data_IF_590865589005
#
_entry.id   IF_590865589005
#
_cell.length_a   1.000
_cell.length_b   1.000
_cell.length_c   1.000
_cell.angle_alpha   90.00
_cell.angle_beta   90.00
_cell.angle_gamma   90.00
#
_symmetry.space_group_name_H-M   'P 1'
#
loop_
_entity.id
_entity.type
_entity.pdbx_description
1 polymer ?
#
# COMPACT_ATOMS: atom_id res chain seq x y z
N UNK A 1 8.13 11.81 -12.70
CA UNK A 1 8.12 12.84 -12.03
C UNK A 1 7.62 12.64 -10.14
N UNK A 2 8.17 12.98 -9.35
CA UNK A 2 7.89 12.64 -8.36
C UNK A 2 6.71 13.33 -7.77
N UNK A 3 5.37 13.05 -7.93
CA UNK A 3 4.03 13.75 -7.44
C UNK A 3 4.25 14.16 -5.75
N UNK A 4 5.44 15.28 -5.41
CA UNK A 4 5.19 16.05 -4.15
C UNK A 4 3.70 16.56 -3.95
N UNK A 5 2.64 15.51 -3.75
CA UNK A 5 1.56 15.90 -2.66
C UNK A 5 1.57 16.07 -1.89
N UNK A 6 2.25 17.59 -1.58
CA UNK A 6 1.90 17.94 -0.19
C UNK A 6 0.74 17.70 0.69
N UNK A 7 1.05 16.45 0.95
CA UNK A 7 -0.15 15.48 2.45
C UNK A 7 -0.46 16.48 3.01
N UNK A 8 -1.92 17.07 3.23
CA UNK A 8 -2.90 18.37 4.17
C UNK A 8 -2.66 17.33 5.06
N UNK A 9 -2.11 18.22 6.83
CA UNK A 9 -1.51 17.71 8.22
C UNK A 9 -3.61 16.61 8.26
N UNK A 10 -4.45 17.36 7.77
CA UNK A 10 -5.83 16.11 7.97
C UNK A 10 -5.55 15.26 7.09
N UNK A 11 -5.22 14.77 6.17
CA UNK A 11 -5.04 13.60 5.70
C UNK A 11 -4.15 12.80 6.42
N UNK A 12 -3.17 13.02 6.84
CA UNK A 12 -1.91 11.77 7.57
C UNK A 12 -2.52 11.89 8.54
N UNK A 13 -3.48 12.86 9.38
CA UNK A 13 -3.93 12.48 10.61
C UNK A 13 -4.65 11.25 10.66
N UNK A 14 -6.04 11.66 9.74
CA UNK A 14 -6.80 10.38 8.61
C UNK A 14 -6.47 9.09 8.54
N UNK A 15 -5.34 9.08 7.62
CA UNK A 15 -4.39 7.67 7.26
C UNK A 15 -4.09 7.04 8.66
N UNK A 16 -3.32 7.98 9.47
CA UNK A 16 -2.47 7.27 10.29
C UNK A 16 -3.53 7.01 11.66
N UNK A 17 -4.76 7.52 12.00
CA UNK A 17 -6.06 6.98 12.67
C UNK A 17 -6.23 5.57 12.12
N UNK A 18 -6.70 5.56 10.75
CA UNK A 18 -6.92 4.44 10.34
C UNK A 18 -6.19 2.85 10.22
N UNK A 19 -5.07 3.45 10.11
CA UNK A 19 -3.89 2.36 10.10
C UNK A 19 -3.83 1.84 11.83
N UNK A 20 -3.72 3.31 12.60
CA UNK A 20 -3.70 2.34 13.87
C UNK A 20 -4.53 2.13 14.51
N UNK A 21 -5.85 2.21 13.92
CA UNK A 21 -7.31 0.87 14.34
C UNK A 21 -6.68 -0.34 13.69
N UNK A 22 -6.55 -0.13 12.51
CA UNK A 22 -5.82 -1.77 11.95
C UNK A 22 -4.75 -2.47 12.86
N UNK A 23 -3.87 -1.62 12.97
CA UNK A 23 -2.65 -2.38 13.92
C UNK A 23 -2.98 -2.90 15.16
N UNK A 24 -3.63 -2.01 15.85
CA UNK A 24 -4.46 -2.50 17.20
C UNK A 24 -5.48 -3.31 17.09
N UNK A 25 -6.13 -3.71 15.81
CA UNK A 25 -7.11 -5.19 15.44
C UNK A 25 -6.19 -6.00 15.33
N UNK A 26 -5.33 -6.25 14.56
CA UNK A 26 -4.44 -7.52 13.96
C UNK A 26 -3.10 -7.24 14.70
N UNK A 27 -3.06 -6.59 16.28
CA UNK A 27 -1.94 -6.94 16.72
C UNK A 27 -1.20 -8.68 16.95
N UNK A 28 -2.14 -9.23 16.62
CA UNK A 28 -1.40 -10.85 16.48
C UNK A 28 -0.37 -11.11 15.42
N UNK A 29 -0.78 -9.99 14.39
CA UNK A 29 0.40 -10.46 13.06
C UNK A 29 1.56 -9.40 13.52
N UNK A 30 1.52 -8.91 14.21
CA UNK A 30 3.05 -8.30 14.79
C UNK A 30 2.81 -7.94 16.26
N UNK A 31 3.20 -9.17 16.87
CA UNK A 31 2.99 -9.42 18.20
C UNK A 31 4.65 -8.15 18.75
N UNK A 32 5.41 -8.07 17.76
CA UNK A 32 6.65 -7.63 18.77
C UNK A 32 7.05 -6.08 18.39
N UNK A 33 5.86 -5.37 17.10
CA UNK A 33 6.12 -3.96 17.11
C UNK A 33 5.24 -3.47 17.82
N UNK A 34 5.18 -2.10 17.89
CA UNK A 34 4.99 -1.05 18.58
C UNK A 34 4.99 0.12 17.73
N UNK A 35 3.13 0.40 17.50
CA UNK A 35 2.28 1.38 17.04
C UNK A 35 3.57 2.69 16.80
N UNK A 36 3.34 2.97 18.28
CA UNK A 36 3.93 4.65 18.43
C UNK A 36 5.58 4.72 17.76
N UNK A 37 5.89 3.85 17.33
CA UNK A 37 7.35 3.68 16.47
C UNK A 37 6.96 3.39 15.09
N UNK A 38 5.90 2.91 14.74
CA UNK A 38 5.66 3.23 13.23
C UNK A 38 5.12 4.49 12.44
N UNK A 39 4.05 4.78 14.17
CA UNK A 39 3.19 6.44 13.77
C UNK A 39 5.26 7.25 13.85
N UNK A 40 5.97 7.25 14.20
CA UNK A 40 7.16 8.04 14.40
C UNK A 40 7.98 8.19 13.01
N UNK A 41 8.01 6.77 12.93
CA UNK A 41 8.69 6.21 11.34
C UNK A 41 7.84 7.16 10.30
N UNK A 42 6.61 6.84 10.25
CA UNK A 42 5.50 7.74 9.15
C UNK A 42 5.83 9.11 9.21
N UNK A 43 5.07 9.73 10.22
CA UNK A 43 5.49 11.28 10.80
C UNK A 43 7.14 11.79 9.99
N UNK A 44 8.00 11.45 10.03
CA UNK A 44 9.36 11.11 9.90
C UNK A 44 9.39 11.72 8.24
N UNK A 45 8.62 10.70 7.33
CA UNK A 45 8.67 10.19 6.10
C UNK A 45 7.62 10.51 5.77
N UNK A 46 6.96 11.38 5.11
CA UNK A 46 5.77 11.99 4.78
C UNK A 46 5.82 11.16 3.25
N UNK A 47 6.69 11.50 2.45
CA UNK A 47 6.59 10.80 1.37
C UNK A 47 6.39 9.16 0.81
N UNK A 48 6.23 8.76 2.33
CA UNK A 48 5.78 7.37 2.45
C UNK A 48 4.48 6.91 2.76
N UNK A 49 3.67 7.94 3.15
CA UNK A 49 2.09 8.37 3.47
C UNK A 49 1.36 8.25 2.54
N UNK A 50 2.29 8.36 0.78
CA UNK A 50 1.37 8.95 -0.25
C UNK A 50 0.58 7.12 -0.62
N UNK A 51 1.81 6.26 -0.79
CA UNK A 51 1.73 4.86 -1.42
C UNK A 51 0.54 4.65 -0.58
N UNK A 52 0.62 4.23 1.02
CA UNK A 52 -0.41 4.05 2.17
C UNK A 52 -1.56 4.45 1.43
N UNK A 53 -1.63 5.83 1.83
CA UNK A 53 -3.12 6.28 1.08
C UNK A 53 -3.75 6.22 0.01
N UNK A 54 -2.89 5.65 -1.00
CA UNK A 54 -3.35 5.23 -2.67
C UNK A 54 -3.80 4.06 -2.04
N UNK A 55 -2.73 2.93 -1.68
CA UNK A 55 -3.74 2.05 -1.32
C UNK A 55 -5.21 1.58 -0.54
N UNK A 56 -5.10 2.43 0.21
CA UNK A 56 -6.33 2.23 0.86
C UNK A 56 -7.62 3.33 0.43
N UNK A 57 -7.18 3.87 -0.65
CA UNK A 57 -8.11 4.48 -1.67
C UNK A 57 -8.16 3.42 -2.50
N UNK A 58 -7.73 2.44 -2.82
CA UNK A 58 -8.16 1.74 -3.91
C UNK A 58 -9.17 0.00 -3.12
N UNK A 59 -8.96 0.51 -2.08
CA UNK A 59 -9.93 -0.41 -0.64
C UNK A 59 -8.75 -1.45 -0.22
N UNK A 60 -7.67 -1.03 0.15
CA UNK A 60 -6.59 -2.42 0.18
C UNK A 60 -6.56 -2.28 1.78
N UNK A 61 -6.00 -3.20 2.69
CA UNK A 61 -5.49 -3.09 3.73
C UNK A 61 -4.35 -3.48 4.11
N UNK A 62 -3.65 -1.81 4.14
CA UNK A 62 -1.91 -2.14 3.87
C UNK A 62 -1.76 -1.89 5.96
N UNK A 63 -0.81 -2.95 5.96
CA UNK A 63 -0.75 -3.56 7.19
C UNK A 63 0.69 -3.84 7.22
N UNK A 64 1.36 -3.59 8.98
CA UNK A 64 2.86 -3.73 8.71
C UNK A 64 3.01 -5.25 9.44
N UNK A 65 3.81 -5.67 8.14
CA UNK A 65 4.13 -7.03 8.36
C UNK A 65 5.39 -7.30 8.54
N UNK A 66 6.41 -6.46 8.66
CA UNK A 66 8.05 -6.82 9.37
C UNK A 66 8.44 -5.77 8.97
N UNK A 67 9.80 -5.38 9.57
CA UNK A 67 10.76 -4.73 9.39
C UNK A 67 11.98 -5.66 8.46
N UNK A 68 12.38 -4.48 7.75
CA UNK A 68 13.59 -5.42 6.96
C UNK A 68 14.61 -4.81 7.96
N UNK A 69 15.84 -6.02 8.54
CA UNK A 69 16.62 -5.89 9.52
C UNK A 69 17.78 -4.71 8.78
N UNK A 70 18.47 -5.13 7.01
CA UNK A 70 19.16 -4.22 6.66
C UNK A 70 19.07 -2.85 6.98
N UNK A 71 17.23 -2.36 6.68
CA UNK A 71 17.51 -1.10 6.16
C UNK A 71 16.91 -0.43 7.68
N UNK A 72 16.29 -1.16 8.71
CA UNK A 72 15.74 -0.68 9.52
C UNK A 72 14.23 -0.15 8.80
N UNK A 73 13.79 -0.41 8.01
CA UNK A 73 12.30 0.20 7.72
C UNK A 73 11.14 -0.77 7.65
N UNK A 74 10.11 -0.51 8.06
CA UNK A 74 8.82 -1.04 8.02
C UNK A 74 8.58 -1.73 6.69
N UNK A 75 8.14 -3.14 6.53
CA UNK A 75 7.30 -3.08 5.38
C UNK A 75 6.18 -3.20 5.30
N UNK A 76 5.48 -2.86 4.80
CA UNK A 76 4.19 -2.55 4.90
C UNK A 76 3.33 -3.24 3.51
N UNK A 77 2.18 -4.38 3.87
CA UNK A 77 1.99 -5.52 2.76
C UNK A 77 0.25 -5.21 3.03
N UNK A 78 -0.21 -5.49 1.57
CA UNK A 78 -1.60 -4.95 1.82
C UNK A 78 -2.37 -6.52 2.01
N UNK A 79 -2.64 -6.99 3.25
CA UNK A 79 -3.61 -7.89 4.08
C UNK A 79 -4.73 -7.87 3.82
N UNK A 80 -5.40 -7.51 2.62
CA UNK A 80 -6.81 -7.89 1.91
C UNK A 80 -6.85 -9.57 2.03
N UNK A 81 -7.70 -10.04 2.26
CA UNK A 81 -7.91 -11.40 2.40
C UNK A 81 -8.38 -11.73 0.65
N UNK A 82 -8.74 -11.01 0.15
CA UNK A 82 -8.41 -10.92 -2.02
C UNK A 82 -8.30 -9.69 -2.37
N UNK A 83 -7.94 -9.65 -3.37
CA UNK A 83 -7.27 -8.21 -4.54
C UNK A 83 -8.53 -7.37 -4.36
N UNK A 84 -8.01 -5.71 -4.16
CA UNK A 84 -8.71 -4.99 -3.45
C UNK A 84 -10.06 -4.75 -4.63
N UNK A 85 -11.44 -4.53 -4.49
CA UNK A 85 -12.44 -4.08 -5.65
C UNK A 85 -11.69 -3.13 -6.37
N UNK A 86 -10.55 -1.80 -5.95
CA UNK A 86 -10.40 -1.08 -6.94
C UNK A 86 -9.08 -1.66 -7.66
N UNK A 87 -8.54 -2.70 -7.44
CA UNK A 87 -7.55 -3.59 -8.14
C UNK A 87 -7.70 -4.77 -8.87
N UNK A 88 -9.44 -5.43 -8.88
CA UNK A 88 -9.87 -6.22 -9.46
C UNK A 88 -10.05 -6.59 -10.74
N UNK A 89 -10.33 -7.09 -11.62
CA UNK A 89 -10.46 -7.49 -12.99
C UNK A 89 -9.22 -6.73 -14.29
N UNK A 90 -8.54 -6.29 -13.49
CA UNK A 90 -7.61 -5.82 -14.43
C UNK A 90 -6.38 -6.64 -15.27
N UNK A 91 -5.64 -6.43 -16.10
CA UNK A 91 -4.71 -7.14 -16.82
C UNK A 91 -3.49 -7.68 -15.52
N UNK A 92 -2.69 -8.31 -15.60
CA UNK A 92 -1.22 -8.38 -15.21
C UNK A 92 -0.37 -7.10 -15.62
N UNK A 93 -0.02 -7.23 -17.09
CA UNK A 93 1.04 -6.48 -17.99
C UNK A 93 -0.12 -5.68 -18.99
N UNK A 94 0.86 -4.94 -19.43
CA UNK A 94 0.27 -3.99 -20.79
C UNK A 94 0.02 -4.92 -22.11
N UNK A 95 1.04 -6.17 -22.03
CA UNK A 95 0.72 -6.52 -23.07
C UNK A 95 -0.75 -7.49 -23.30
N UNK A 96 -1.49 -8.19 -21.76
CA UNK A 96 -2.77 -9.10 -21.88
C UNK A 96 -3.89 -7.52 -21.79
N UNK A 97 -3.64 -6.75 -21.49
CA UNK A 97 -4.72 -5.96 -21.25
C UNK A 97 -4.80 -5.78 -23.06
N UNK A 98 -3.70 -4.87 -23.94
CA UNK A 98 -3.63 -4.79 -25.41
C UNK A 98 -4.32 -5.94 -25.88
N UNK A 99 -3.94 -7.04 -25.47
CA UNK A 99 -4.99 -8.51 -26.46
C UNK A 99 -6.59 -8.63 -26.03
N UNK A 100 -6.44 -8.30 -24.93
CA UNK A 100 -8.15 -8.28 -24.46
C UNK A 100 -8.90 -7.48 -25.48
N UNK A 101 -9.90 -8.12 -26.30
CA UNK A 101 -10.58 -7.15 -27.51
C UNK A 101 -11.94 -7.65 -26.55
N UNK A 102 -12.31 -8.05 -25.47
CA UNK A 102 -13.95 -7.91 -24.83
C UNK A 102 -13.64 -7.53 -23.42
N UNK A 103 -14.14 -6.63 -23.27
CA UNK A 103 -13.76 -5.54 -22.18
C UNK A 103 -12.85 -5.92 -21.78
N UNK A 104 -11.86 -4.62 -22.27
CA UNK A 104 -10.69 -4.31 -22.28
C UNK A 104 -10.62 -3.06 -20.90
N UNK A 105 -9.67 -4.03 -19.98
CA UNK A 105 -9.26 -2.84 -18.52
C UNK A 105 -8.89 -1.68 -18.98
N UNK A 106 -9.13 -0.57 -17.58
CA UNK A 106 -8.74 0.71 -18.29
C UNK A 106 -7.27 0.69 -17.72
N UNK A 107 -6.58 -0.26 -16.63
CA UNK A 107 -5.38 -0.41 -16.36
C UNK A 107 -4.98 -1.74 -16.48
N UNK A 108 -3.48 -1.87 -16.25
CA UNK A 108 -2.80 -3.10 -15.62
C UNK A 108 -2.12 -2.75 -14.21
N UNK A 109 -1.44 -4.46 -13.58
CA UNK A 109 -0.67 -4.47 -12.36
C UNK A 109 0.19 -3.86 -12.06
N UNK A 110 1.38 -3.71 -13.00
CA UNK A 110 2.07 -2.77 -13.61
C UNK A 110 2.34 -1.59 -13.32
N UNK A 111 1.62 -0.86 -14.52
CA UNK A 111 1.30 0.43 -14.36
C UNK A 111 0.67 0.78 -13.09
N UNK A 112 -0.03 0.46 -12.52
CA UNK A 112 -0.67 0.73 -11.23
C UNK A 112 0.41 0.64 -10.18
N UNK A 113 1.16 -0.41 -9.88
CA UNK A 113 2.40 0.05 -8.79
C UNK A 113 3.16 0.85 -9.75
N UNK A 114 3.58 0.88 -10.57
CA UNK A 114 4.74 1.84 -10.91
C UNK A 114 3.91 3.42 -10.47
N UNK A 115 2.86 3.75 -10.57
CA UNK A 115 1.63 4.96 -10.80
C UNK A 115 2.24 5.18 -9.15
N UNK A 116 1.58 4.06 -7.68
CA UNK A 116 1.69 4.19 -6.81
C UNK A 116 3.06 4.40 -6.64
N UNK A 117 4.16 3.84 -7.10
CA UNK A 117 5.70 3.70 -6.63
C UNK A 117 5.72 2.90 -5.08
N UNK A 118 4.93 1.68 -5.46
CA UNK A 118 5.06 0.48 -4.41
C UNK A 118 5.50 -0.87 -5.82
N UNK A 119 5.94 -1.95 -4.77
CA UNK A 119 6.42 -3.20 -5.52
C UNK A 119 5.10 -3.92 -5.91
N UNK A 120 4.97 -4.83 -6.37
CA UNK A 120 4.46 -6.11 -6.36
C UNK A 120 5.17 -6.99 -5.65
N UNK A 121 4.71 -7.67 -5.14
CA UNK A 121 4.92 -9.11 -4.97
C UNK A 121 4.85 -9.78 -5.27
N UNK A 122 6.09 -10.67 -6.15
CA UNK A 122 5.69 -12.00 -6.55
C UNK A 122 5.35 -13.47 -5.39
N UNK A 123 6.04 -14.69 -6.12
CA UNK A 123 5.52 -16.16 -5.70
C UNK A 123 6.91 -16.11 -4.74
N UNK A 124 7.68 -15.32 -5.29
CA UNK A 124 9.31 -15.65 -4.61
C UNK A 124 9.11 -14.38 -2.77
N UNK A 125 8.51 -14.19 -2.72
CA UNK A 125 8.13 -13.11 -1.46
C UNK A 125 7.28 -13.23 -0.59
#
# INVERSE_FOLDING_TARGET
>A
MAIKNSLTVKEQTLILEKLQTRFESNMHRHPEFHWLEVQKKLESNPDKLWPLILMEATEGEPDVVGTDSITSQYVFFDCSKESPRGRRSICFDRQAQLERKKYPPRNNAEEMAAELGIEMLDESQ
#
